data_IF_048750928890
#
_entry.id   IF_048750928890
#
_cell.length_a   1.000
_cell.length_b   1.000
_cell.length_c   1.000
_cell.angle_alpha   90.00
_cell.angle_beta   90.00
_cell.angle_gamma   90.00
#
_symmetry.space_group_name_H-M   'P 1'
#
loop_
_entity.id
_entity.type
_entity.pdbx_description
1 polymer ?
#
# COMPACT_ATOMS: atom_id res chain seq x y z
N UNK A 1 17.86 11.38 8.55
CA UNK A 1 18.46 11.89 7.30
C UNK A 1 18.20 10.98 6.20
N UNK A 2 17.21 11.80 5.02
CA UNK A 2 16.19 11.19 3.87
C UNK A 2 17.27 11.42 2.48
N UNK A 3 17.47 9.94 2.13
CA UNK A 3 17.76 9.31 0.64
C UNK A 3 16.62 9.74 -0.28
N UNK A 4 16.78 11.12 -1.24
CA UNK A 4 16.22 11.56 -2.28
C UNK A 4 15.67 10.59 -3.06
N UNK A 5 14.95 9.85 -3.08
CA UNK A 5 14.38 8.90 -4.20
C UNK A 5 13.61 9.65 -5.56
N UNK A 6 13.39 8.79 -6.78
CA UNK A 6 12.65 9.40 -8.03
C UNK A 6 11.81 10.22 -7.48
N UNK A 7 11.47 11.42 -8.24
CA UNK A 7 10.12 12.39 -7.98
C UNK A 7 8.96 11.65 -8.57
N UNK A 8 8.81 10.90 -9.72
CA UNK A 8 7.93 10.31 -10.17
C UNK A 8 7.44 8.84 -9.98
N UNK A 9 8.20 8.51 -9.11
CA UNK A 9 7.68 7.27 -8.10
C UNK A 9 6.97 7.75 -6.93
N UNK A 10 7.42 8.77 -6.00
CA UNK A 10 7.34 9.22 -4.96
C UNK A 10 5.78 9.72 -5.45
N UNK A 11 5.47 10.35 -6.74
CA UNK A 11 4.14 11.26 -7.04
C UNK A 11 2.82 10.32 -7.91
N UNK A 12 3.54 9.05 -7.93
CA UNK A 12 3.02 7.64 -8.49
C UNK A 12 2.46 7.10 -6.96
N UNK A 13 3.11 6.68 -5.98
CA UNK A 13 2.56 6.47 -4.84
C UNK A 13 1.93 6.99 -4.00
N UNK A 14 2.14 8.52 -4.14
CA UNK A 14 1.04 9.04 -3.36
C UNK A 14 -0.35 9.58 -4.22
N UNK A 15 -0.11 9.23 -5.41
CA UNK A 15 -1.70 8.73 -5.92
C UNK A 15 -2.30 7.61 -5.43
N UNK A 16 -1.68 6.79 -5.74
CA UNK A 16 -2.39 5.53 -5.07
C UNK A 16 -2.45 5.96 -4.13
N UNK A 17 -1.68 6.25 -3.02
CA UNK A 17 -2.29 6.31 -1.56
C UNK A 17 -3.54 7.35 -1.49
N UNK A 18 -3.59 8.37 -2.37
CA UNK A 18 -4.62 9.16 -2.09
C UNK A 18 -6.18 8.57 -2.64
N UNK A 19 -5.62 8.06 -3.69
CA UNK A 19 -7.05 6.66 -4.32
C UNK A 19 -7.52 5.41 -3.00
N UNK A 20 -6.52 5.19 -2.47
CA UNK A 20 -6.97 4.12 -1.47
C UNK A 20 -7.50 5.02 -0.36
N UNK A 21 -7.02 5.88 0.32
CA UNK A 21 -7.81 6.98 1.40
C UNK A 21 -9.22 7.24 0.75
N UNK A 22 -9.30 7.68 -0.38
CA UNK A 22 -10.75 8.03 -1.17
C UNK A 22 -11.36 6.90 -0.85
N UNK A 23 -11.39 5.28 -1.33
CA UNK A 23 -11.79 4.60 -1.08
C UNK A 23 -12.21 3.99 0.31
N UNK A 24 -11.41 3.73 1.13
CA UNK A 24 -11.28 2.95 2.64
C UNK A 24 -11.55 4.25 3.47
N UNK A 25 -11.28 5.63 3.25
CA UNK A 25 -11.74 6.34 4.31
C UNK A 25 -10.85 6.66 5.16
N UNK A 26 -9.31 6.64 5.07
CA UNK A 26 -8.30 6.42 5.58
C UNK A 26 -7.67 7.09 5.34
N UNK A 27 -6.86 7.74 6.09
CA UNK A 27 -5.88 9.04 6.69
C UNK A 27 -4.24 8.63 6.52
N UNK A 28 -3.94 7.59 5.69
CA UNK A 28 -2.18 7.40 5.53
C UNK A 28 -1.55 8.16 4.78
N UNK A 29 -0.08 8.47 5.51
CA UNK A 29 0.79 8.93 4.38
C UNK A 29 1.34 8.54 3.50
N UNK A 30 1.13 7.16 3.65
CA UNK A 30 1.65 5.96 2.55
C UNK A 30 1.10 4.67 2.93
N UNK A 31 0.31 3.97 1.40
CA UNK A 31 -0.15 3.15 1.45
C UNK A 31 0.66 1.72 1.52
N UNK A 32 1.40 2.40 0.54
CA UNK A 32 2.23 1.32 -0.29
C UNK A 32 3.32 1.16 0.70
N UNK A 33 3.96 1.24 2.01
CA UNK A 33 4.96 1.35 2.98
C UNK A 33 5.24 0.04 2.89
N UNK A 34 5.01 -1.15 2.31
CA UNK A 34 5.20 -2.16 2.73
C UNK A 34 5.85 -3.22 4.15
N UNK A 35 5.35 -2.38 4.99
CA UNK A 35 6.04 -2.51 6.20
C UNK A 35 4.98 -2.01 7.55
N UNK A 36 3.81 -3.11 7.18
CA UNK A 36 2.70 -3.18 8.39
C UNK A 36 2.70 -4.75 9.67
N UNK A 37 2.51 -4.08 10.71
CA UNK A 37 2.44 -5.01 11.66
C UNK A 37 1.05 -5.01 12.28
N UNK A 38 0.65 -6.14 12.42
CA UNK A 38 -0.42 -6.66 12.87
C UNK A 38 -1.09 -7.94 13.90
N UNK A 39 -1.94 -7.63 14.46
CA UNK A 39 -2.05 -8.82 15.36
C UNK A 39 -2.32 -9.66 14.70
N UNK A 40 -1.64 -11.28 15.33
CA UNK A 40 -1.65 -12.46 14.70
C UNK A 40 -3.67 -12.87 14.43
N UNK A 41 -3.93 -12.61 15.43
CA UNK A 41 -5.84 -13.31 15.18
C UNK A 41 -6.37 -12.37 13.98
N UNK A 42 -6.09 -10.77 14.19
CA UNK A 42 -6.39 -9.98 13.23
C UNK A 42 -5.87 -10.79 12.01
N UNK A 43 -4.84 -10.87 11.56
CA UNK A 43 -3.91 -11.20 10.37
C UNK A 43 -4.68 -12.54 9.52
N UNK A 44 -4.79 -13.50 10.66
CA UNK A 44 -5.06 -15.01 10.06
C UNK A 44 -7.06 -14.73 9.60
N UNK A 45 -7.33 -13.72 10.41
CA UNK A 45 -8.86 -13.99 10.27
C UNK A 45 -9.75 -13.21 8.46
N UNK A 46 -8.18 -12.81 7.83
CA UNK A 46 -8.36 -12.21 6.37
C UNK A 46 -8.08 -13.42 5.73
N UNK A 47 -8.82 -13.49 4.74
CA UNK A 47 -8.49 -14.76 3.50
C UNK A 47 -8.33 -13.73 2.36
N UNK A 48 -6.93 -13.67 1.63
CA UNK A 48 -5.75 -12.62 0.96
C UNK A 48 -6.26 -13.88 0.16
N UNK A 49 -6.49 -12.99 -1.44
CA UNK A 49 -6.30 -13.22 -2.70
C UNK A 49 -5.41 -12.82 -3.95
N UNK A 50 -5.11 -11.63 -2.81
CA UNK A 50 -4.18 -10.91 -4.44
C UNK A 50 -2.65 -11.46 -3.99
N UNK A 51 -1.93 -11.61 -4.93
CA UNK A 51 -0.45 -11.67 -5.01
C UNK A 51 0.54 -10.19 -5.11
N UNK A 52 1.95 -10.39 -5.07
CA UNK A 52 2.66 -9.35 -5.08
C UNK A 52 2.32 -8.32 -4.45
N UNK A 53 2.21 -6.89 -5.46
CA UNK A 53 1.72 -5.44 -4.81
C UNK A 53 0.58 -5.37 -4.31
N UNK A 54 -0.52 -6.35 -5.39
CA UNK A 54 -1.52 -6.33 -5.00
C UNK A 54 -1.99 -6.31 -3.41
N UNK A 55 -1.41 -6.89 -2.81
CA UNK A 55 -1.60 -7.78 -1.33
C UNK A 55 -1.46 -6.73 -0.48
N UNK A 56 -1.08 -5.35 -0.39
CA UNK A 56 -0.82 -4.17 0.08
C UNK A 56 -2.03 -3.20 -0.02
N UNK A 57 -2.69 -3.16 -1.19
CA UNK A 57 -3.85 -2.91 -1.62
C UNK A 57 -5.54 -3.22 -0.83
N UNK A 58 -5.01 -4.81 -1.09
CA UNK A 58 -6.03 -5.90 -0.51
C UNK A 58 -6.05 -5.94 0.80
N UNK A 59 -5.01 -5.54 1.43
CA UNK A 59 -5.23 -6.25 3.22
C UNK A 59 -5.60 -4.73 3.77
N UNK A 60 -4.81 -3.24 3.12
CA UNK A 60 -5.78 -1.98 3.75
C UNK A 60 -7.08 -1.82 3.59
N UNK A 61 -7.68 -2.13 2.36
CA UNK A 61 -8.69 -2.28 2.30
C UNK A 61 -9.81 -2.73 3.31
N UNK A 62 -9.49 -4.46 3.68
CA UNK A 62 -9.87 -5.17 4.30
C UNK A 62 -9.78 -4.81 5.97
N UNK A 63 -8.83 -4.00 6.19
CA UNK A 63 -8.80 -3.86 7.65
C UNK A 63 -9.44 -2.30 7.71
N UNK A 64 -9.72 -2.05 6.27
CA UNK A 64 -10.40 -0.11 7.03
C UNK A 64 -11.55 -0.89 7.35
N UNK A 65 -12.21 -1.53 6.73
CA UNK A 65 -13.61 -2.19 6.71
C UNK A 65 -14.14 -3.03 8.37
N UNK A 66 -13.06 -3.20 8.66
CA UNK A 66 -12.79 -4.22 10.07
C UNK A 66 -12.71 -3.25 11.15
N UNK A 67 -13.06 -1.52 10.82
CA UNK A 67 -13.34 -0.74 12.21
C UNK A 67 -12.30 -1.00 13.10
N UNK A 68 -10.79 -1.30 12.73
CA UNK A 68 -9.79 -1.95 13.58
C UNK A 68 -8.81 -0.18 14.17
N UNK A 69 -8.26 -0.12 14.92
CA UNK A 69 -7.28 0.79 15.64
C UNK A 69 -6.25 1.05 14.49
N UNK A 70 -6.06 2.15 13.71
CA UNK A 70 -4.76 2.18 12.94
C UNK A 70 -3.89 2.94 13.41
N UNK A 71 -2.25 2.44 13.63
CA UNK A 71 -1.47 4.07 13.85
C UNK A 71 -0.38 3.71 12.97
N UNK A 72 -0.06 4.90 12.40
CA UNK A 72 1.05 5.38 11.48
C UNK A 72 2.12 5.78 12.59
N UNK A 73 3.36 5.28 12.24
CA UNK A 73 4.80 4.99 12.72
C UNK A 73 5.66 5.54 11.61
N UNK A 74 6.21 6.50 11.65
CA UNK A 74 7.36 7.30 11.39
C UNK A 74 8.59 6.02 10.96
N UNK A 75 8.67 5.94 9.49
CA UNK A 75 9.92 5.08 9.11
C UNK A 75 11.08 5.71 8.84
N UNK A 76 12.42 5.23 8.49
CA UNK A 76 13.78 5.80 7.77
C UNK A 76 13.18 4.89 6.45
N UNK A 77 13.31 5.42 5.65
CA UNK A 77 13.64 4.67 4.01
C UNK A 77 14.69 5.00 3.32
N UNK A 78 15.70 4.23 2.97
CA UNK A 78 16.79 4.37 2.29
C UNK A 78 16.19 3.10 1.18
N UNK A 79 15.83 4.02 -0.18
CA UNK A 79 15.20 3.56 -1.15
C UNK A 79 16.33 3.05 -2.25
N UNK A 80 16.12 1.69 -2.93
CA UNK A 80 17.44 1.29 -3.81
C UNK A 80 17.18 1.95 -5.38
N UNK A 81 17.95 2.32 -6.15
CA UNK A 81 18.07 2.91 -7.49
C UNK A 81 17.73 1.59 -8.57
N UNK A 82 17.10 1.97 -9.68
CA UNK A 82 17.49 0.68 -10.68
C UNK A 82 18.57 0.04 -10.76
N UNK A 83 19.54 1.08 -11.16
CA UNK A 83 20.88 0.31 -10.92
C UNK A 83 21.23 -0.67 -10.02
N UNK A 84 20.64 -0.52 -8.40
CA UNK A 84 20.91 -1.34 -7.57
C UNK A 84 19.62 -2.34 -8.04
N UNK A 85 18.99 -2.97 -8.90
CA UNK A 85 17.85 -3.70 -8.84
C UNK A 85 16.62 -3.55 -8.11
N UNK A 86 16.16 -2.77 -8.32
CA UNK A 86 14.80 -1.99 -8.59
C UNK A 86 13.80 -2.92 -9.27
N UNK A 87 13.02 -3.73 -8.99
CA UNK A 87 12.23 -4.83 -9.42
C UNK A 87 10.77 -4.10 -9.98
N UNK A 88 10.16 -3.21 -8.97
CA UNK A 88 9.38 -2.22 -9.18
C UNK A 88 9.05 -1.39 -10.64
N UNK A 89 7.92 -1.86 -11.52
CA UNK A 89 7.71 -1.27 -12.93
C UNK A 89 6.01 -0.30 -12.85
N UNK A 90 5.83 -0.02 -13.89
CA UNK A 90 4.92 0.80 -14.61
C UNK A 90 3.21 -0.45 -14.29
N UNK A 91 4.21 -1.65 -14.73
CA UNK A 91 2.85 -2.37 -14.78
C UNK A 91 2.24 -2.67 -13.20
N UNK A 92 3.28 -2.58 -11.98
CA UNK A 92 2.85 -3.10 -10.65
C UNK A 92 2.12 -1.92 -10.17
N UNK A 93 1.97 -0.42 -10.61
CA UNK A 93 0.80 0.65 -10.72
C UNK A 93 -0.10 0.69 -11.51
N UNK A 94 -0.25 0.01 -12.04
CA UNK A 94 -1.78 -0.38 -13.19
C UNK A 94 -2.46 -1.97 -12.00
N UNK A 95 -1.40 -2.12 -11.76
CA UNK A 95 -2.07 -3.56 -10.90
C UNK A 95 -2.45 -3.29 -9.89
N UNK A 96 -1.62 -2.41 -9.20
CA UNK A 96 -2.29 -1.72 -7.87
C UNK A 96 -3.29 -0.82 -7.46
N UNK A 97 -3.75 -0.15 -9.31
CA UNK A 97 -4.62 0.92 -9.62
C UNK A 97 -5.92 -0.13 -9.91
N UNK A 98 -5.49 -1.30 -10.50
CA UNK A 98 -6.94 -2.36 -10.86
C UNK A 98 -7.52 -2.89 -9.60
N UNK A 99 -6.58 -2.78 -8.29
CA UNK A 99 -7.08 -3.60 -7.24
C UNK A 99 -7.44 -2.56 -5.98
N UNK A 100 -7.19 -1.16 -5.98
CA UNK A 100 -7.60 0.00 -5.49
C UNK A 100 -9.56 0.15 -5.72
N UNK A 101 -9.46 -0.44 -7.60
CA UNK A 101 -11.09 -0.31 -8.20
C UNK A 101 -11.83 -1.45 -7.55
N UNK A 102 -10.90 -2.61 -7.81
CA UNK A 102 -11.69 -4.33 -7.22
C UNK A 102 -12.38 -3.84 -5.95
N UNK A 103 -11.26 -3.53 -5.00
CA UNK A 103 -11.73 -3.95 -3.93
C UNK A 103 -11.89 -1.95 -3.05
N UNK A 104 -12.54 -1.56 -3.52
CA UNK A 104 -13.32 -0.45 -3.38
C UNK A 104 -14.94 -0.61 -3.69
N UNK A 105 -15.19 -1.38 -4.84
CA UNK A 105 -16.74 -1.48 -5.30
C UNK A 105 -17.35 -3.05 -4.79
N UNK A 106 -15.77 -4.04 -4.81
CA UNK A 106 -16.24 -5.49 -5.08
C UNK A 106 -15.44 -5.86 -3.62
N UNK A 107 -15.97 -7.35 -2.91
CA UNK A 107 -15.35 -7.66 -1.65
C UNK A 107 -15.96 -6.46 -0.97
#
# INVERSE_FOLDING_TARGET
>A
AHRVVFYWHYLGNKLLTTLSNMTTNLNLTDMEVCYKVFKREVIQSIPLKENRFGFEVEITAKIARRHLKIYEVPISYYGRDYSEGKKIGWRDGFSALRCIVKYAFAD
#
